data_IF_968343320544
#
_entry.id   IF_968343320544
#
_cell.length_a   1.000
_cell.length_b   1.000
_cell.length_c   1.000
_cell.angle_alpha   90.00
_cell.angle_beta   90.00
_cell.angle_gamma   90.00
#
_symmetry.space_group_name_H-M   'P 1'
#
loop_
_entity.id
_entity.type
_entity.pdbx_description
1 polymer ?
#
# COMPACT_ATOMS: atom_id res chain seq x y z
N UNK A 1 -37.52 -6.33 31.70
CA UNK A 1 -36.04 -6.44 32.24
C UNK A 1 -35.49 -6.22 31.07
N UNK A 2 -34.28 -4.92 31.32
CA UNK A 2 -33.68 -4.23 29.52
C UNK A 2 -32.54 -5.13 29.55
N UNK A 3 -32.23 -4.35 28.56
CA UNK A 3 -30.56 -4.96 28.00
C UNK A 3 -30.11 -6.72 27.68
N UNK A 4 -29.55 -6.94 26.76
CA UNK A 4 -28.63 -6.49 26.35
C UNK A 4 -28.23 -6.09 24.57
N UNK A 5 -28.03 -5.09 23.97
CA UNK A 5 -27.89 -4.97 22.66
C UNK A 5 -26.47 -4.76 22.31
N UNK A 6 -26.80 -6.38 21.48
CA UNK A 6 -25.72 -6.68 20.48
C UNK A 6 -24.56 -5.15 19.63
N UNK A 7 -23.49 -4.89 20.78
CA UNK A 7 -22.56 -4.13 20.75
C UNK A 7 -21.60 -4.54 19.52
N UNK A 8 -21.94 -4.80 18.41
CA UNK A 8 -21.13 -4.93 17.11
C UNK A 8 -20.47 -4.16 17.25
N UNK A 9 -18.92 -4.46 17.35
CA UNK A 9 -17.78 -3.86 17.38
C UNK A 9 -17.31 -3.81 16.14
N UNK A 10 -17.42 -2.65 15.41
CA UNK A 10 -17.28 -2.30 14.35
C UNK A 10 -15.31 -2.29 14.97
N UNK A 11 -14.40 -2.90 14.80
CA UNK A 11 -12.60 -3.13 14.55
C UNK A 11 -12.57 -2.58 13.93
N UNK A 12 -12.52 -0.66 14.11
CA UNK A 12 -11.80 -0.11 13.35
C UNK A 12 -10.21 -0.66 13.12
N UNK A 13 -9.80 -0.96 11.74
CA UNK A 13 -8.93 -1.77 11.04
C UNK A 13 -8.31 0.02 11.01
N UNK A 14 -7.83 0.40 12.34
CA UNK A 14 -6.66 1.73 12.60
C UNK A 14 -5.58 1.28 12.74
N UNK A 15 -4.98 1.02 11.51
CA UNK A 15 -3.89 0.44 10.79
C UNK A 15 -2.82 1.25 11.93
N UNK A 16 -1.93 0.35 13.33
CA UNK A 16 -0.77 1.14 14.11
C UNK A 16 0.09 1.82 13.25
N UNK A 17 -0.13 3.01 13.07
CA UNK A 17 1.32 3.88 13.15
C UNK A 17 2.43 3.30 13.09
N UNK A 18 2.40 2.59 14.56
CA UNK A 18 4.10 2.66 15.27
C UNK A 18 4.82 1.56 14.65
N UNK A 19 4.18 0.58 13.35
CA UNK A 19 5.43 -0.33 12.78
C UNK A 19 5.09 -0.02 11.47
N UNK A 20 4.90 1.31 11.05
CA UNK A 20 4.89 1.28 9.35
C UNK A 20 6.47 1.58 9.17
N UNK A 21 6.84 0.20 8.25
CA UNK A 21 9.07 0.43 8.01
C UNK A 21 8.67 2.04 7.44
N UNK A 22 10.13 2.77 7.64
CA UNK A 22 10.20 3.77 6.71
C UNK A 22 9.82 3.72 4.81
N UNK A 23 9.97 2.36 4.58
CA UNK A 23 9.41 2.58 3.10
C UNK A 23 8.04 2.73 2.64
N UNK A 24 7.71 2.84 3.31
CA UNK A 24 5.85 3.01 3.60
C UNK A 24 6.07 4.85 3.80
N UNK A 25 6.58 5.19 4.08
CA UNK A 25 6.29 6.81 4.03
C UNK A 25 7.30 7.12 2.32
N UNK A 26 7.64 6.62 2.00
CA UNK A 26 8.03 6.31 0.49
C UNK A 26 7.32 6.38 -0.59
N UNK A 27 6.27 5.54 -0.21
CA UNK A 27 5.20 5.28 -1.23
C UNK A 27 4.72 6.47 -1.04
N UNK A 28 4.20 7.16 0.06
CA UNK A 28 3.10 8.26 0.20
C UNK A 28 3.88 9.74 -0.47
N UNK A 29 5.33 9.10 -0.65
CA UNK A 29 5.66 10.72 -1.09
C UNK A 29 5.74 10.36 -2.63
N UNK A 30 6.21 9.30 -2.94
CA UNK A 30 6.29 9.04 -4.76
C UNK A 30 4.68 8.79 -4.90
N UNK A 31 3.75 8.76 -4.51
CA UNK A 31 2.58 8.64 -5.00
C UNK A 31 2.27 10.69 -4.90
N UNK A 32 2.43 11.45 -3.66
CA UNK A 32 2.56 12.63 -3.63
C UNK A 32 3.52 13.53 -5.44
N UNK A 33 4.51 12.78 -5.26
CA UNK A 33 5.68 13.85 -5.91
C UNK A 33 5.17 14.34 -7.71
N UNK A 34 3.96 13.71 -7.98
CA UNK A 34 2.96 14.01 -9.12
C UNK A 34 3.42 13.32 -10.87
N UNK A 35 3.59 11.49 -10.51
CA UNK A 35 3.14 10.91 -11.44
C UNK A 35 1.52 10.59 -11.67
N UNK A 36 1.22 10.57 -12.98
CA UNK A 36 0.06 10.57 -13.56
C UNK A 36 -0.75 9.32 -12.87
N UNK A 37 -2.48 9.48 -12.78
CA UNK A 37 -2.99 8.89 -11.76
C UNK A 37 -2.83 7.23 -12.57
N UNK A 38 -2.64 7.14 -14.15
CA UNK A 38 -2.32 5.96 -14.45
C UNK A 38 -0.35 5.09 -13.71
N UNK A 39 0.36 6.03 -13.82
CA UNK A 39 1.74 5.39 -13.11
C UNK A 39 1.06 4.91 -11.91
N UNK A 40 0.48 5.89 -10.79
CA UNK A 40 -0.23 5.39 -9.41
C UNK A 40 -1.12 3.59 -10.00
N UNK A 41 -1.09 3.92 -10.82
CA UNK A 41 -2.51 2.54 -11.25
C UNK A 41 -0.85 1.50 -11.50
N UNK A 42 -0.53 1.47 -12.15
CA UNK A 42 0.36 1.01 -12.75
C UNK A 42 1.10 -0.13 -11.47
N UNK A 43 2.03 0.98 -11.04
CA UNK A 43 2.80 0.77 -9.76
C UNK A 43 1.86 0.30 -8.89
N UNK A 44 0.72 0.05 -8.52
CA UNK A 44 -0.35 -0.24 -7.29
C UNK A 44 -0.32 -2.08 -7.76
N UNK A 45 -0.72 -1.69 -8.81
CA UNK A 45 -1.02 -3.62 -9.80
C UNK A 45 0.65 -4.43 -9.75
N UNK A 46 1.78 -3.85 -10.20
CA UNK A 46 2.72 -4.47 -10.34
C UNK A 46 3.58 -5.18 -8.22
N UNK A 47 3.08 -3.89 -7.41
CA UNK A 47 3.18 -4.41 -6.27
C UNK A 47 2.35 -5.20 -5.83
N UNK A 48 0.98 -5.36 -6.07
CA UNK A 48 -0.04 -6.32 -5.94
C UNK A 48 1.01 -7.49 -6.39
N UNK A 49 1.30 -7.96 -7.65
CA UNK A 49 1.44 -9.21 -8.11
C UNK A 49 2.90 -9.62 -7.88
N UNK A 50 3.50 -8.85 -7.60
CA UNK A 50 4.73 -9.11 -6.66
C UNK A 50 4.61 -9.31 -5.38
N UNK A 51 3.91 -9.16 -4.60
CA UNK A 51 3.77 -9.30 -3.21
C UNK A 51 2.95 -10.72 -3.43
N UNK A 52 1.80 -10.84 -4.07
CA UNK A 52 1.22 -12.24 -4.56
C UNK A 52 2.64 -13.42 -4.78
N UNK A 53 2.86 -13.03 -5.63
CA UNK A 53 4.39 -13.93 -5.66
C UNK A 53 4.77 -14.27 -4.84
N UNK A 54 5.01 -13.55 -3.28
CA UNK A 54 5.64 -14.10 -2.12
C UNK A 54 6.55 -13.03 -2.16
N UNK A 55 6.66 -11.90 -3.13
CA UNK A 55 7.95 -11.00 -2.58
C UNK A 55 7.37 -10.72 -1.75
N UNK A 56 8.57 -9.48 -0.51
CA UNK A 56 8.73 -9.43 0.50
C UNK A 56 8.29 -7.84 0.36
N UNK A 57 7.45 -7.07 0.86
CA UNK A 57 6.95 -5.95 0.85
C UNK A 57 7.87 -4.39 -0.20
N UNK A 58 8.70 -4.65 1.22
CA UNK A 58 10.22 -4.16 0.61
C UNK A 58 10.80 -4.07 -0.99
N UNK A 59 10.79 -5.55 -1.15
CA UNK A 59 11.32 -5.77 -2.73
C UNK A 59 10.41 -5.43 -3.69
N UNK A 60 9.55 -6.03 -3.19
CA UNK A 60 7.94 -5.15 -4.73
C UNK A 60 7.72 -4.13 -4.55
N UNK A 61 8.13 -3.51 -3.92
CA UNK A 61 8.34 -1.95 -4.38
C UNK A 61 9.36 -1.26 -4.79
N UNK A 62 10.30 -2.18 -4.46
CA UNK A 62 11.83 -1.26 -5.10
C UNK A 62 11.91 -1.69 -6.25
N UNK A 63 10.93 -3.02 -6.82
CA UNK A 63 10.81 -3.75 -8.23
C UNK A 63 10.18 -2.92 -9.02
N UNK A 64 8.75 -2.62 -8.69
CA UNK A 64 7.69 -1.69 -9.19
C UNK A 64 8.09 -0.59 -9.91
N UNK A 65 9.08 -0.12 -8.76
CA UNK A 65 9.08 1.45 -8.99
C UNK A 65 10.44 1.31 -10.15
N UNK A 66 11.64 0.55 -10.10
CA UNK A 66 11.96 0.24 -11.40
C UNK A 66 11.52 0.18 -12.42
N UNK A 67 10.87 -0.92 -12.60
CA UNK A 67 9.89 -1.52 -13.88
C UNK A 67 9.44 0.28 -14.01
N UNK A 68 8.79 0.63 -13.73
CA UNK A 68 7.68 2.05 -13.97
C UNK A 68 8.58 3.11 -14.17
N UNK A 69 10.33 3.55 -13.87
CA UNK A 69 11.56 3.58 -13.84
C UNK A 69 12.45 3.69 -15.83
N UNK A 70 11.96 2.63 -16.17
CA UNK A 70 12.43 2.04 -17.10
C UNK A 70 11.14 1.80 -18.25
N UNK A 71 10.09 1.98 -17.99
CA UNK A 71 8.76 1.38 -19.06
C UNK A 71 8.12 3.04 -19.21
N UNK A 72 8.44 4.46 -18.31
CA UNK A 72 8.36 5.65 -18.53
C UNK A 72 8.78 6.13 -19.62
N UNK A 73 9.47 5.55 -20.42
CA UNK A 73 10.20 6.41 -21.44
C UNK A 73 9.63 6.81 -22.93
#
# INVERSE_FOLDING_TARGET
MKICEGKMMKKAIMGRKENDPEWIKDIASYVRTGKTDEHKKQLRELYLEYTREGMKPKEAWEKAKRVLACFGR
#
